data_IF_348058121162
#
_entry.id   IF_348058121162
#
_cell.length_a   1.000
_cell.length_b   1.000
_cell.length_c   1.000
_cell.angle_alpha   90.00
_cell.angle_beta   90.00
_cell.angle_gamma   90.00
#
_symmetry.space_group_name_H-M   'P 1'
#
loop_
_entity.id
_entity.type
_entity.pdbx_description
1 polymer ?
#
# COMPACT_ATOMS: atom_id res chain seq x y z
N UNK A 1 2.01 33.67 17.85
CA UNK A 1 1.66 33.50 16.30
C UNK A 1 1.55 32.17 15.86
N UNK A 2 0.30 31.92 15.14
CA UNK A 2 -0.12 30.57 14.77
C UNK A 2 0.65 30.21 13.63
N UNK A 3 1.07 28.45 13.48
CA UNK A 3 1.92 28.00 11.89
C UNK A 3 1.18 28.99 10.65
N UNK A 4 -0.19 29.37 10.75
CA UNK A 4 -0.96 29.91 9.48
C UNK A 4 -0.71 31.25 9.72
N UNK A 5 -0.56 31.79 10.24
CA UNK A 5 0.10 33.40 10.69
C UNK A 5 1.09 33.78 9.89
N UNK A 6 1.87 32.41 10.46
CA UNK A 6 3.48 32.64 9.58
C UNK A 6 3.90 32.41 8.44
N UNK A 7 3.02 31.40 8.02
CA UNK A 7 2.90 31.17 6.87
C UNK A 7 2.22 32.01 5.37
N UNK A 8 1.74 32.70 5.92
CA UNK A 8 0.97 33.75 5.53
C UNK A 8 2.02 34.93 5.47
N UNK A 9 2.48 35.57 6.42
CA UNK A 9 3.47 36.03 6.64
C UNK A 9 4.80 36.14 5.51
N UNK A 10 5.17 35.08 5.49
CA UNK A 10 6.42 34.45 4.69
C UNK A 10 5.87 33.53 3.61
N UNK A 11 5.52 33.99 2.36
CA UNK A 11 4.92 33.12 1.18
C UNK A 11 6.05 31.93 0.57
N UNK A 12 7.22 32.27 0.71
CA UNK A 12 8.34 31.79 0.23
C UNK A 12 7.94 30.32 1.19
N UNK A 13 7.71 30.06 2.44
CA UNK A 13 7.54 28.75 3.10
C UNK A 13 6.26 28.05 2.60
N UNK A 14 5.44 28.78 1.49
CA UNK A 14 4.04 28.13 1.36
C UNK A 14 4.61 26.37 0.75
N UNK A 15 5.15 26.25 -0.13
CA UNK A 15 5.66 25.65 -1.51
C UNK A 15 6.54 24.73 -0.35
N UNK A 16 7.05 24.79 0.44
CA UNK A 16 7.86 24.15 1.23
C UNK A 16 6.67 22.92 2.38
N UNK A 17 6.24 24.03 2.80
CA UNK A 17 5.15 23.38 3.55
C UNK A 17 4.44 22.34 3.35
N UNK A 18 3.91 22.83 1.70
CA UNK A 18 2.92 21.95 1.20
C UNK A 18 3.90 20.98 0.97
N UNK A 19 4.96 20.49 0.30
CA UNK A 19 6.13 19.34 -0.30
C UNK A 19 6.09 18.67 1.18
N UNK A 20 6.45 18.98 2.33
CA UNK A 20 6.96 18.23 3.44
C UNK A 20 5.40 17.72 4.21
N UNK A 21 4.43 18.67 4.09
CA UNK A 21 3.01 18.04 4.46
C UNK A 21 2.35 16.71 3.68
N UNK A 22 2.28 16.77 2.23
CA UNK A 22 2.52 15.95 0.93
C UNK A 22 2.83 14.39 1.28
N UNK A 23 4.34 15.02 1.58
CA UNK A 23 5.18 13.53 1.65
C UNK A 23 5.02 12.96 3.32
N UNK A 24 4.62 13.81 3.91
CA UNK A 24 4.62 12.79 5.28
C UNK A 24 3.41 12.40 5.33
N UNK A 25 2.01 12.51 4.60
CA UNK A 25 0.71 12.61 4.80
C UNK A 25 0.96 11.21 3.97
N UNK A 26 1.31 11.30 2.75
CA UNK A 26 1.98 9.89 1.75
C UNK A 26 2.22 9.23 2.39
N UNK A 27 3.93 8.96 2.90
CA UNK A 27 4.03 7.77 4.20
C UNK A 27 3.51 7.53 4.84
N UNK A 28 2.88 8.10 5.92
CA UNK A 28 1.92 8.01 6.78
C UNK A 28 0.92 7.05 6.04
N UNK A 29 0.05 7.08 5.20
CA UNK A 29 -1.18 6.67 4.31
C UNK A 29 -0.54 5.40 3.74
N UNK A 30 0.67 5.40 3.35
CA UNK A 30 1.06 3.81 2.22
C UNK A 30 1.51 3.01 3.83
N UNK A 31 1.98 3.43 4.64
CA UNK A 31 2.51 2.39 5.70
C UNK A 31 1.56 1.90 6.16
N UNK A 32 0.43 2.84 6.36
CA UNK A 32 -1.17 2.18 7.02
C UNK A 32 -1.54 1.11 5.69
N UNK A 33 -1.52 1.39 4.46
CA UNK A 33 -1.84 0.64 3.30
C UNK A 33 -1.23 -0.60 3.07
N UNK A 34 0.13 -0.42 3.44
CA UNK A 34 0.97 -1.31 3.32
C UNK A 34 0.80 -2.45 4.75
N UNK A 35 0.41 -2.33 5.35
CA UNK A 35 0.09 -3.11 6.97
C UNK A 35 -1.28 -3.56 6.71
N UNK A 36 -2.06 -3.19 5.96
CA UNK A 36 -3.56 -4.01 5.62
C UNK A 36 -3.58 -4.86 4.29
N UNK A 37 -1.86 -5.33 3.95
CA UNK A 37 -1.95 -5.98 2.96
C UNK A 37 -1.55 -7.47 2.87
N UNK A 38 -2.47 -8.45 2.48
CA UNK A 38 -2.60 -9.86 3.18
C UNK A 38 -1.40 -10.74 3.03
N UNK A 39 -0.95 -9.94 1.53
CA UNK A 39 0.61 -10.64 1.48
C UNK A 39 1.94 -10.53 2.38
N UNK A 40 1.24 -9.43 3.39
CA UNK A 40 2.73 -8.88 4.54
C UNK A 40 2.93 -9.73 6.01
N UNK A 41 3.64 -10.11 6.22
CA UNK A 41 3.85 -10.94 7.28
C UNK A 41 4.07 -10.42 8.25
N UNK A 42 2.69 -10.18 9.27
CA UNK A 42 2.44 -9.39 10.54
C UNK A 42 2.62 -10.53 11.99
N UNK A 43 1.67 -11.86 11.44
CA UNK A 43 2.27 -12.58 12.25
C UNK A 43 2.77 -13.94 11.77
N UNK A 44 4.00 -14.30 11.86
CA UNK A 44 4.69 -15.35 11.20
C UNK A 44 4.55 -16.46 11.62
N UNK A 45 4.01 -16.76 13.13
CA UNK A 45 3.80 -17.77 13.74
C UNK A 45 2.45 -18.38 13.23
N UNK A 46 1.24 -17.62 13.21
CA UNK A 46 -0.18 -17.81 12.74
C UNK A 46 -0.20 -18.12 11.19
N UNK A 47 0.11 -17.58 10.68
CA UNK A 47 0.42 -17.53 8.89
C UNK A 47 1.91 -17.28 8.50
N UNK A 48 2.32 -18.64 8.31
CA UNK A 48 4.08 -18.38 7.61
C UNK A 48 3.71 -17.94 6.28
N UNK A 49 2.81 -17.57 5.77
CA UNK A 49 2.74 -17.68 4.10
C UNK A 49 1.39 -17.68 3.71
N UNK A 50 1.82 -16.07 4.29
CA UNK A 50 0.65 -14.76 3.66
C UNK A 50 0.62 -14.97 2.02
N UNK A 51 1.02 -15.15 1.10
CA UNK A 51 1.27 -14.98 -0.09
C UNK A 51 0.48 -16.11 -0.48
N UNK A 52 -0.03 -17.14 -0.06
CA UNK A 52 -0.54 -18.16 -0.44
C UNK A 52 -2.10 -17.95 -0.68
N UNK A 53 -2.64 -17.22 0.16
CA UNK A 53 -3.82 -16.35 0.73
C UNK A 53 -4.56 -14.91 -0.41
N UNK A 54 -3.87 -14.59 -1.07
CA UNK A 54 -3.95 -13.35 -1.97
C UNK A 54 -4.90 -13.93 -3.06
N UNK A 55 -5.63 -13.01 -2.87
CA UNK A 55 -7.17 -12.77 -4.20
C UNK A 55 -6.19 -13.20 -5.24
N UNK A 56 -6.35 -13.62 -6.59
CA UNK A 56 -5.42 -13.53 -8.14
C UNK A 56 -6.59 -12.63 -8.81
N UNK A 57 -7.76 -12.23 -8.25
CA UNK A 57 -8.55 -11.86 -9.09
C UNK A 57 -9.09 -10.22 -8.84
N UNK A 58 -8.49 -9.76 -7.62
CA UNK A 58 -8.16 -8.48 -7.71
C UNK A 58 -6.99 -7.72 -7.74
N UNK A 59 -6.83 -6.34 -7.72
CA UNK A 59 -5.48 -5.77 -8.09
C UNK A 59 -4.46 -5.71 -6.71
N UNK A 60 -3.67 -5.92 -7.09
CA UNK A 60 -2.76 -6.07 -5.92
C UNK A 60 -1.93 -4.83 -5.80
N UNK A 61 -1.92 -3.78 -7.46
CA UNK A 61 -1.07 -2.63 -6.67
C UNK A 61 -1.98 -1.69 -6.11
N UNK A 62 -1.53 -0.45 -5.47
CA UNK A 62 -2.06 0.99 -5.73
C UNK A 62 -2.30 1.55 -6.79
N UNK A 63 -2.11 1.59 -7.87
CA UNK A 63 -2.44 1.88 -9.26
C UNK A 63 -2.26 1.09 -10.06
N UNK A 64 -3.29 0.70 -11.03
CA UNK A 64 -3.28 -0.58 -11.91
C UNK A 64 -3.65 0.40 -13.53
N UNK A 65 -3.40 -0.35 -14.38
CA UNK A 65 -3.52 0.61 -15.72
C UNK A 65 -3.66 -0.64 -16.62
N UNK A 66 -4.53 -0.60 -17.45
CA UNK A 66 -5.04 -1.77 -18.17
C UNK A 66 -4.79 -3.48 -18.31
N UNK A 67 -4.43 -3.47 -16.48
CA UNK A 67 -4.14 -5.06 -15.83
C UNK A 67 -5.52 -5.91 -15.71
N UNK A 68 -5.20 -6.87 -16.47
CA UNK A 68 -6.24 -8.27 -16.31
C UNK A 68 -5.50 -9.34 -14.95
N UNK A 69 -6.98 -9.57 -14.13
CA UNK A 69 -6.05 -10.08 -13.10
C UNK A 69 -6.74 -11.15 -12.94
N UNK A 70 -6.35 -12.72 -13.16
CA UNK A 70 -6.92 -14.05 -13.75
C UNK A 70 -5.72 -14.71 -12.81
N UNK A 71 -6.35 -16.11 -12.10
CA UNK A 71 -5.89 -16.98 -11.47
C UNK A 71 -4.83 -17.67 -12.11
N UNK A 72 -3.37 -18.06 -12.46
CA UNK A 72 -2.24 -18.99 -12.23
C UNK A 72 -3.12 -19.92 -12.62
N UNK A 73 -3.44 -20.94 -14.28
CA UNK A 73 -4.49 -22.24 -13.73
C UNK A 73 -3.40 -23.37 -13.16
N UNK A 74 -1.84 -23.50 -13.91
CA UNK A 74 -0.88 -24.28 -13.25
C UNK A 74 -0.56 -23.99 -11.59
N UNK A 75 -0.74 -23.13 -11.11
CA UNK A 75 -0.62 -22.79 -10.01
C UNK A 75 -1.99 -23.99 -8.94
N UNK A 76 -2.63 -23.67 -9.88
CA UNK A 76 -4.16 -24.07 -9.10
C UNK A 76 -4.00 -25.59 -9.51
N UNK A 77 -3.76 -26.00 -10.28
CA UNK A 77 -3.70 -27.57 -10.79
C UNK A 77 -2.82 -28.17 -9.62
N UNK A 78 -1.17 -27.51 -9.57
CA UNK A 78 -0.15 -27.88 -7.96
C UNK A 78 -0.83 -28.16 -6.65
N UNK A 79 -1.46 -26.70 -6.63
CA UNK A 79 -2.50 -27.19 -5.34
C UNK A 79 -3.67 -28.32 -5.09
N UNK A 80 -4.21 -28.03 -6.27
CA UNK A 80 -4.76 -29.65 -6.16
C UNK A 80 -4.44 -30.44 -6.31
N UNK A 81 -3.00 -30.81 -6.65
CA UNK A 81 -2.23 -31.88 -6.57
C UNK A 81 -1.72 -32.20 -4.94
N UNK A 82 -1.41 -31.37 -4.28
CA UNK A 82 -0.52 -31.34 -3.54
C UNK A 82 -1.36 -31.11 -1.91
N UNK A 83 -2.72 -30.66 -2.15
CA UNK A 83 -4.11 -30.93 -0.92
C UNK A 83 -4.59 -32.29 -1.07
#
# INVERSE_FOLDING_TARGET
MGIFQRLMKNKELIPLAVIITTAATGATSFALYALKKTDVVIDRKRNPEPWERVDPTQPQKLITINQQWKPVEELQKVRRATR
#
